data_IF_145945548183
#
_entry.id   IF_145945548183
#
_cell.length_a   1.000
_cell.length_b   1.000
_cell.length_c   1.000
_cell.angle_alpha   90.00
_cell.angle_beta   90.00
_cell.angle_gamma   90.00
#
_symmetry.space_group_name_H-M   'P 1'
#
loop_
_entity.id
_entity.type
_entity.pdbx_description
1 polymer ?
#
# COMPACT_ATOMS: atom_id res chain seq x y z
N UNK A 1 1.05 20.45 5.90
CA UNK A 1 2.36 19.73 5.51
C UNK A 1 1.49 18.97 4.52
N UNK A 2 1.42 18.70 3.57
CA UNK A 2 0.75 17.44 2.79
C UNK A 2 2.23 16.66 1.84
N UNK A 3 1.83 15.34 1.31
CA UNK A 3 2.89 14.91 0.42
C UNK A 3 3.02 15.52 -0.66
N UNK A 4 4.56 16.23 -0.88
CA UNK A 4 4.95 16.92 -1.76
C UNK A 4 5.19 16.18 -3.20
N UNK A 5 5.84 14.66 -3.02
CA UNK A 5 5.57 14.57 -4.06
C UNK A 5 5.08 12.67 -3.65
N UNK A 6 4.83 11.70 -4.84
CA UNK A 6 3.90 10.51 -4.26
C UNK A 6 5.03 9.59 -4.36
N UNK A 7 6.71 10.02 -4.05
CA UNK A 7 7.83 9.41 -3.35
C UNK A 7 7.51 9.08 -1.85
N UNK A 8 7.04 10.17 -1.14
CA UNK A 8 6.70 10.28 -0.01
C UNK A 8 5.99 9.28 0.55
N UNK A 9 4.97 8.73 0.36
CA UNK A 9 4.28 7.93 0.54
C UNK A 9 4.70 6.56 0.80
N UNK A 10 6.16 6.10 0.32
CA UNK A 10 6.49 5.08 1.03
C UNK A 10 7.01 4.70 2.28
N UNK A 11 6.39 6.20 3.05
CA UNK A 11 6.68 5.96 4.51
C UNK A 11 5.79 6.21 5.25
N UNK A 12 4.42 6.16 4.19
CA UNK A 12 3.35 6.24 5.21
C UNK A 12 2.60 4.69 5.36
N UNK A 13 1.43 4.81 6.06
CA UNK A 13 0.44 3.68 6.55
C UNK A 13 -0.54 3.84 5.59
N UNK A 14 -1.28 2.86 5.14
CA UNK A 14 -2.51 2.86 5.05
C UNK A 14 -3.59 3.50 5.90
N UNK A 15 -3.43 3.02 6.99
CA UNK A 15 -3.74 4.16 8.49
C UNK A 15 -4.20 4.97 8.30
N UNK A 16 -2.83 5.67 7.93
CA UNK A 16 -2.20 7.11 8.29
C UNK A 16 -2.49 7.78 7.19
N UNK A 17 -3.19 6.92 5.99
CA UNK A 17 -3.67 7.99 4.65
C UNK A 17 -4.96 8.00 4.84
N UNK A 18 -5.51 6.67 5.49
CA UNK A 18 -7.10 7.26 6.03
C UNK A 18 -7.65 8.02 7.20
N UNK A 19 -6.56 8.02 8.01
CA UNK A 19 -6.89 9.17 8.71
C UNK A 19 -6.62 10.42 8.80
N UNK A 20 -5.48 10.79 7.37
CA UNK A 20 -5.88 11.70 7.05
C UNK A 20 -6.90 12.39 6.05
N UNK A 21 -7.53 11.71 5.35
CA UNK A 21 -8.83 11.95 4.27
C UNK A 21 -9.79 12.00 5.51
N UNK A 22 -10.16 11.81 6.75
CA UNK A 22 -11.00 11.93 7.62
C UNK A 22 -10.85 12.88 8.09
N UNK A 23 -9.31 13.30 8.39
CA UNK A 23 -9.50 14.96 9.01
C UNK A 23 -9.04 15.90 8.25
N UNK A 24 -8.24 15.80 7.05
CA UNK A 24 -7.88 17.08 5.82
C UNK A 24 -9.17 17.18 5.09
N UNK A 25 -9.63 16.10 4.75
CA UNK A 25 -11.01 16.14 4.05
C UNK A 25 -12.66 15.74 4.21
N UNK A 26 -12.60 15.80 5.17
CA UNK A 26 -13.93 15.60 6.09
C UNK A 26 -14.62 14.47 5.66
N UNK A 27 -13.96 13.31 4.87
CA UNK A 27 -14.66 11.87 4.77
C UNK A 27 -14.69 11.34 6.22
N UNK A 28 -16.26 10.72 6.21
CA UNK A 28 -16.45 9.75 7.07
C UNK A 28 -15.64 8.55 7.24
N UNK A 29 -15.46 8.01 8.21
CA UNK A 29 -14.44 7.32 8.79
C UNK A 29 -15.02 5.49 7.65
N UNK A 30 -16.26 5.83 7.80
CA UNK A 30 -16.68 4.59 7.21
C UNK A 30 -16.37 4.20 5.20
N UNK A 31 -16.16 5.88 4.79
CA UNK A 31 -15.84 5.24 3.59
C UNK A 31 -14.54 5.93 3.43
N UNK A 32 -14.01 6.21 4.23
CA UNK A 32 -12.30 5.98 4.39
C UNK A 32 -11.42 5.20 4.35
N UNK A 33 -12.45 3.88 5.20
CA UNK A 33 -12.20 2.23 5.26
C UNK A 33 -12.58 1.81 3.92
N UNK A 34 -13.39 1.96 2.95
CA UNK A 34 -13.31 1.70 1.98
C UNK A 34 -12.35 1.88 0.92
N UNK A 35 -11.35 2.89 0.81
CA UNK A 35 -10.25 3.19 0.36
C UNK A 35 -8.71 2.33 0.81
N UNK A 36 -8.66 1.71 1.76
CA UNK A 36 -7.51 0.82 2.54
C UNK A 36 -6.88 0.21 1.48
N UNK A 37 -7.60 -0.68 0.62
CA UNK A 37 -6.76 -1.19 -0.36
C UNK A 37 -6.43 -0.24 -1.79
N UNK A 38 -6.87 0.75 -2.05
CA UNK A 38 -6.37 1.64 -3.09
C UNK A 38 -4.75 2.42 -1.60
N UNK A 39 -5.05 2.48 -0.87
CA UNK A 39 -4.05 2.69 -0.02
C UNK A 39 -2.63 1.88 0.29
N UNK A 40 -3.02 0.32 0.24
CA UNK A 40 -2.26 -0.30 0.30
C UNK A 40 -1.42 -0.27 -1.21
N UNK A 41 -2.17 0.27 -2.32
CA UNK A 41 -1.21 -0.13 -3.36
C UNK A 41 -0.58 1.46 -3.14
N UNK A 42 -1.06 2.21 -2.77
CA UNK A 42 -0.42 3.68 -3.03
C UNK A 42 0.59 3.97 -2.27
N UNK A 43 1.16 3.13 -1.23
CA UNK A 43 1.84 3.19 -0.20
C UNK A 43 3.53 2.15 -0.98
N UNK A 44 2.85 1.45 -1.55
CA UNK A 44 4.00 0.69 -2.16
C UNK A 44 4.33 1.19 -3.36
N UNK A 45 3.72 1.45 -4.61
CA UNK A 45 3.62 2.47 -5.64
C UNK A 45 4.77 3.56 -5.10
N UNK A 46 4.71 4.27 -3.73
CA UNK A 46 5.59 5.18 -3.86
C UNK A 46 7.09 4.85 -3.32
N UNK A 47 6.91 3.66 -3.74
CA UNK A 47 8.78 2.86 -3.80
C UNK A 47 9.45 2.60 -4.86
N UNK A 48 8.12 2.47 -5.91
CA UNK A 48 8.42 1.98 -7.03
C UNK A 48 9.23 2.91 -7.97
N UNK A 49 10.27 2.76 -8.50
CA UNK A 49 10.78 3.59 -9.65
C UNK A 49 9.85 3.77 -11.04
N UNK A 50 9.36 2.72 -11.51
CA UNK A 50 8.27 3.24 -12.35
C UNK A 50 7.30 2.75 -11.83
N UNK A 51 6.38 3.46 -11.28
CA UNK A 51 5.09 3.19 -10.61
C UNK A 51 4.00 2.41 -11.75
N UNK A 52 3.84 3.25 -13.29
CA UNK A 52 3.05 3.05 -14.05
C UNK A 52 3.09 1.64 -14.88
N UNK A 53 4.34 1.24 -14.47
CA UNK A 53 4.67 -0.40 -15.11
C UNK A 53 4.27 -1.08 -14.11
N UNK A 54 4.21 -0.64 -12.67
CA UNK A 54 4.21 -2.07 -11.22
C UNK A 54 2.38 -1.57 -11.39
N UNK A 55 1.80 -0.36 -11.76
CA UNK A 55 0.26 -0.27 -11.83
C UNK A 55 -0.44 -1.33 -12.66
N UNK A 56 0.60 -1.84 -13.72
CA UNK A 56 -0.69 -2.78 -14.55
C UNK A 56 -0.17 -4.29 -13.68
N UNK A 57 0.25 -4.25 -12.75
CA UNK A 57 0.63 -5.80 -11.67
C UNK A 57 -0.56 -5.94 -10.80
N UNK A 58 -1.68 -4.85 -11.17
CA UNK A 58 -2.09 -4.34 -9.34
C UNK A 58 -3.25 -5.42 -9.42
N UNK A 59 -3.64 -6.55 -9.73
CA UNK A 59 -4.66 -7.80 -9.82
C UNK A 59 -4.13 -8.60 -8.60
N UNK A 60 -2.89 -8.31 -8.21
CA UNK A 60 -2.25 -9.12 -7.08
C UNK A 60 -2.71 -8.23 -5.75
N UNK A 61 -3.42 -7.31 -5.30
CA UNK A 61 -3.12 -6.89 -3.98
C UNK A 61 -4.68 -7.41 -3.39
N UNK A 62 -5.12 -8.29 -3.44
CA UNK A 62 -6.02 -8.66 -2.63
C UNK A 62 -5.75 -9.30 -1.60
N UNK A 63 -6.35 -9.85 -0.01
CA UNK A 63 -6.10 -10.27 0.84
C UNK A 63 -5.78 -12.16 0.09
N UNK A 64 -6.57 -12.55 -0.68
CA UNK A 64 -6.30 -14.27 -1.48
C UNK A 64 -5.00 -14.20 -2.17
N UNK A 65 -4.59 -13.12 -3.24
CA UNK A 65 -3.43 -13.25 -3.78
C UNK A 65 -2.41 -12.48 -3.28
N UNK A 66 -2.38 -11.72 -2.07
CA UNK A 66 -1.08 -11.73 -1.20
C UNK A 66 -0.82 -13.00 -0.53
N UNK A 67 -2.21 -13.32 -0.07
CA UNK A 67 -2.10 -14.97 0.66
C UNK A 67 -1.36 -15.99 0.09
N UNK A 68 -1.70 -16.28 -1.31
CA UNK A 68 -1.03 -17.24 -2.24
C UNK A 68 0.66 -17.10 -2.50
N UNK A 69 0.63 -15.88 -2.27
CA UNK A 69 2.21 -15.35 -2.38
C UNK A 69 2.75 -16.09 -1.04
N UNK A 70 2.82 -15.92 0.39
CA UNK A 70 2.95 -16.16 1.48
C UNK A 70 3.14 -14.72 2.09
N UNK A 71 2.65 -13.58 1.57
CA UNK A 71 3.13 -12.03 1.84
C UNK A 71 1.86 -11.41 3.03
N UNK A 72 0.45 -12.17 2.82
CA UNK A 72 -0.69 -12.05 3.65
C UNK A 72 -0.04 -12.25 5.24
N UNK A 73 -0.40 -10.18 5.93
CA UNK A 73 -0.46 -10.45 7.07
C UNK A 73 -1.68 -9.84 7.69
N UNK A 74 -2.30 -10.07 8.73
CA UNK A 74 -2.90 -8.94 9.39
C UNK A 74 -2.63 -7.30 9.95
N UNK A 75 -1.50 -7.39 10.58
CA UNK A 75 -0.96 -5.79 10.29
C UNK A 75 -0.76 -4.90 9.00
N UNK A 76 -1.27 -5.10 7.93
CA UNK A 76 -0.55 -4.89 6.76
C UNK A 76 -1.22 -3.78 6.25
N UNK A 77 -2.23 -2.81 7.00
CA UNK A 77 -2.57 -1.33 7.10
C UNK A 77 -1.92 -0.61 7.65
N UNK A 78 -0.95 -1.66 9.31
CA UNK A 78 0.14 -0.56 9.70
C UNK A 78 1.33 -0.46 9.17
N UNK A 79 1.63 -1.40 7.73
CA UNK A 79 2.63 -1.40 7.54
C UNK A 79 3.36 0.02 6.41
N UNK A 80 4.56 0.20 5.92
CA UNK A 80 4.86 1.25 5.57
C UNK A 80 4.97 0.57 4.06
N UNK A 81 5.04 1.59 3.05
CA UNK A 81 5.45 1.76 1.50
C UNK A 81 6.31 0.35 1.20
N UNK A 82 7.43 1.02 2.29
CA UNK A 82 8.93 0.43 2.19
C UNK A 82 8.94 -1.30 3.38
N UNK A 83 8.23 -1.41 3.92
CA UNK A 83 7.79 -2.48 4.91
C UNK A 83 7.29 -3.83 4.17
N UNK A 84 6.45 -3.43 3.24
CA UNK A 84 5.67 -4.02 2.38
C UNK A 84 6.57 -4.34 1.20
N UNK A 85 7.37 -3.76 0.43
CA UNK A 85 7.95 -3.83 -0.87
C UNK A 85 9.19 -4.61 0.18
N UNK A 86 9.64 -4.85 1.18
CA UNK A 86 10.40 -5.84 1.44
C UNK A 86 9.62 -7.22 1.72
N UNK A 87 8.98 -7.43 2.44
CA UNK A 87 7.97 -8.50 1.75
C UNK A 87 7.82 -9.07 0.54
N UNK A 88 7.59 -8.09 -0.29
CA UNK A 88 7.48 -8.65 -1.54
C UNK A 88 8.43 -9.19 -2.57
N UNK A 89 9.63 -8.32 -1.93
CA UNK A 89 10.65 -8.79 -2.84
C UNK A 89 11.46 -10.01 -2.28
N UNK A 90 11.19 -10.23 -1.06
CA UNK A 90 11.68 -11.81 -0.18
C UNK A 90 10.70 -12.53 -1.23
N UNK A 91 9.46 -12.56 -2.33
CA UNK A 91 8.96 -13.39 -2.76
C UNK A 91 9.46 -13.93 -3.95
N UNK A 92 10.39 -12.52 -4.51
CA UNK A 92 11.29 -12.73 -6.10
C UNK A 92 12.18 -13.78 -5.61
N UNK A 93 13.11 -13.90 -4.44
CA UNK A 93 14.28 -14.80 -4.18
C UNK A 93 13.85 -16.18 -4.20
N UNK A 94 12.38 -16.75 -4.73
CA UNK A 94 12.20 -18.03 -4.72
C UNK A 94 11.44 -18.52 -5.99
N UNK A 95 11.61 -18.28 -6.76
CA UNK A 95 11.14 -19.27 -8.02
C UNK A 95 12.85 -20.07 -8.95
N UNK A 96 13.01 -20.63 -8.67
CA UNK A 96 13.92 -21.99 -9.69
C UNK A 96 13.52 -21.62 -10.92
#
# INVERSE_FOLDING_TARGET
MGYGSYRDLKNATPNQLASKLVADCGIPKSSASAYRRAFRRLVYLGTADEPELQAKDCHNWTNKALAARGVWRDDWDDLTGVQVAALLGHSHAGAP
#
